data_IF_353266798243
#
_entry.id   IF_353266798243
#
_cell.length_a   1.000
_cell.length_b   1.000
_cell.length_c   1.000
_cell.angle_alpha   90.00
_cell.angle_beta   90.00
_cell.angle_gamma   90.00
#
_symmetry.space_group_name_H-M   'P 1'
#
loop_
_entity.id
_entity.type
_entity.pdbx_description
1 polymer ?
#
# COMPACT_ATOMS: atom_id res chain seq x y z
N UNK A 1 -5.70 -20.60 -1.85
CA UNK A 1 -5.08 -19.17 -1.58
C UNK A 1 -5.82 -18.01 -0.72
N UNK A 2 -7.07 -18.81 0.20
CA UNK A 2 -7.58 -18.20 1.82
C UNK A 2 -6.73 -18.75 3.00
N UNK A 3 -5.94 -19.32 2.87
CA UNK A 3 -5.41 -20.10 4.18
C UNK A 3 -4.45 -19.92 4.69
N UNK A 4 -3.78 -18.85 3.92
CA UNK A 4 -1.96 -18.48 4.05
C UNK A 4 -2.18 -16.95 4.89
N UNK A 5 -2.88 -16.36 4.43
CA UNK A 5 -2.56 -15.15 5.67
C UNK A 5 -3.56 -14.96 7.24
N UNK A 6 -4.32 -16.10 7.46
CA UNK A 6 -4.80 -16.90 8.89
C UNK A 6 -3.83 -16.89 9.25
N UNK A 7 -2.75 -17.51 9.49
CA UNK A 7 -0.99 -18.10 8.91
C UNK A 7 -0.38 -17.09 9.87
N UNK A 8 0.04 -16.03 9.14
CA UNK A 8 1.15 -15.40 8.97
C UNK A 8 1.61 -14.38 10.25
N UNK A 9 0.36 -14.10 11.44
CA UNK A 9 1.16 -13.60 12.60
C UNK A 9 0.94 -12.10 11.84
N UNK A 10 1.33 -11.63 11.05
CA UNK A 10 1.59 -10.40 10.40
C UNK A 10 0.19 -9.38 10.39
N UNK A 11 -0.03 -8.73 11.60
CA UNK A 11 -1.46 -7.75 11.38
C UNK A 11 -0.99 -6.35 10.74
N UNK A 12 -1.67 -6.19 9.83
CA UNK A 12 -1.09 -4.81 9.55
C UNK A 12 -1.77 -4.28 10.41
N UNK A 13 -1.49 -2.68 10.43
CA UNK A 13 -2.21 -1.50 11.18
C UNK A 13 -3.62 -1.53 10.56
N UNK A 14 -3.87 -1.55 9.40
CA UNK A 14 -5.40 -1.45 8.40
C UNK A 14 -5.69 -2.99 8.74
N UNK A 15 -5.34 -4.20 9.24
CA UNK A 15 -6.39 -4.76 10.12
C UNK A 15 -6.96 -5.80 8.56
N UNK A 16 -6.95 -5.88 7.87
CA UNK A 16 -6.92 -6.58 6.24
C UNK A 16 -6.57 -6.48 5.51
N UNK A 17 -6.02 -7.56 4.50
CA UNK A 17 -5.48 -7.54 3.11
C UNK A 17 -5.18 -6.73 2.46
N UNK A 18 -4.50 -6.25 1.58
CA UNK A 18 -4.44 -5.45 0.71
C UNK A 18 -5.54 -5.90 -0.97
N UNK A 19 -6.31 -4.93 -0.75
CA UNK A 19 -6.76 -5.16 -2.83
C UNK A 19 -6.10 -4.96 -3.75
N UNK A 20 -5.78 -5.25 -4.94
CA UNK A 20 -5.79 -4.36 -6.19
C UNK A 20 -6.04 -3.01 -6.55
N UNK A 21 -7.36 -2.93 -5.62
CA UNK A 21 -8.11 -1.01 -5.79
C UNK A 21 -7.53 -0.51 -4.56
N UNK A 22 -6.62 -0.99 -3.98
CA UNK A 22 -6.14 0.21 -3.24
C UNK A 22 -4.67 1.05 -3.14
N UNK A 23 -3.91 0.68 -4.53
CA UNK A 23 -3.75 0.74 -5.19
C UNK A 23 -3.74 2.18 -6.23
N UNK A 24 -5.33 2.03 -6.85
CA UNK A 24 -5.83 2.60 -7.99
C UNK A 24 -5.05 4.24 -7.49
N UNK A 25 -5.59 4.55 -6.12
CA UNK A 25 -5.50 6.36 -6.04
C UNK A 25 -4.02 6.95 -5.77
N UNK A 26 -3.16 6.14 -5.50
CA UNK A 26 -1.48 6.36 -5.61
C UNK A 26 -1.20 6.25 -6.73
N UNK A 27 -1.72 5.54 -8.05
CA UNK A 27 -1.48 6.15 -9.19
C UNK A 27 -2.05 7.04 -9.69
N UNK A 28 -3.21 7.32 -9.59
CA UNK A 28 -3.82 8.74 -9.94
C UNK A 28 -3.66 9.85 -9.59
N UNK A 29 -3.19 9.52 -8.40
CA UNK A 29 -1.85 10.58 -7.39
C UNK A 29 -0.97 11.29 -8.52
N UNK A 30 0.20 9.95 -8.43
CA UNK A 30 1.19 10.00 -9.40
C UNK A 30 1.21 10.59 -10.83
N UNK A 31 0.16 10.14 -11.40
CA UNK A 31 0.39 10.34 -12.93
C UNK A 31 -0.93 11.57 -12.96
N UNK A 32 -1.30 12.06 -12.06
CA UNK A 32 -2.37 13.78 -11.95
C UNK A 32 -0.86 15.16 -11.66
N UNK A 33 -1.29 16.07 -11.81
CA UNK A 33 -0.44 17.60 -11.96
C UNK A 33 -0.37 17.10 -10.71
N UNK A 34 -1.08 16.85 -9.14
CA UNK A 34 -0.73 16.99 -7.88
C UNK A 34 0.85 16.39 -7.54
N UNK A 35 0.88 15.17 -8.60
CA UNK A 35 2.13 14.40 -8.55
C UNK A 35 3.16 15.25 -8.51
N UNK A 36 2.97 16.06 -9.20
CA UNK A 36 3.79 16.58 -10.90
C UNK A 36 5.37 17.49 -9.81
N UNK A 37 5.49 17.18 -8.60
CA UNK A 37 6.66 17.56 -7.75
C UNK A 37 7.57 15.98 -6.73
N UNK A 38 6.35 15.25 -7.09
CA UNK A 38 6.98 13.48 -6.71
C UNK A 38 7.76 12.69 -7.13
N UNK A 39 8.94 12.58 -7.64
CA UNK A 39 10.16 12.27 -7.94
C UNK A 39 11.26 11.01 -7.34
N UNK A 40 11.30 9.99 -7.48
CA UNK A 40 12.71 9.35 -7.45
C UNK A 40 12.49 8.25 -5.55
N UNK A 41 11.15 8.59 -5.41
CA UNK A 41 10.70 8.06 -4.58
C UNK A 41 10.00 6.49 -4.75
N UNK A 42 10.35 5.70 -3.27
CA UNK A 42 9.25 4.46 -3.35
C UNK A 42 7.59 4.62 -1.91
N UNK A 43 7.11 4.77 -2.92
CA UNK A 43 6.38 5.01 -1.83
C UNK A 43 5.47 3.60 -1.67
N UNK A 44 5.08 3.04 -0.49
CA UNK A 44 4.76 1.65 0.18
C UNK A 44 3.14 2.08 0.16
N UNK A 45 2.46 1.65 -0.76
CA UNK A 45 0.83 1.17 -0.01
C UNK A 45 0.28 -0.82 0.35
N UNK A 46 0.57 -0.84 1.68
CA UNK A 46 0.90 -1.79 2.03
C UNK A 46 0.07 -1.96 3.41
N UNK A 47 -1.19 -1.06 3.94
CA UNK A 47 -1.81 -0.93 4.74
C UNK A 47 -1.01 -0.98 6.16
N UNK A 48 0.06 -0.39 6.30
CA UNK A 48 1.32 0.05 7.45
C UNK A 48 2.16 -0.93 7.62
N UNK A 49 2.58 -2.06 6.73
CA UNK A 49 3.25 -3.30 6.92
C UNK A 49 4.87 -2.84 7.29
N UNK A 50 5.31 -1.57 6.52
CA UNK A 50 6.58 -1.33 6.41
C UNK A 50 6.29 -0.13 6.66
N UNK A 51 6.99 0.26 7.77
CA UNK A 51 6.62 1.76 7.90
C UNK A 51 8.35 2.00 8.29
N UNK A 52 8.87 2.86 7.86
CA UNK A 52 10.14 3.95 7.62
C UNK A 52 10.00 4.68 8.90
N UNK A 53 10.93 4.85 10.27
CA UNK A 53 10.83 6.03 11.02
C UNK A 53 11.95 6.95 10.43
#
# INVERSE_FOLDING_TARGET
MKRQWKASGLKPPLRRPGQPADHAGAYVLLASDEGAYITGQCIHINGGMAMSS
#
